data_IF_621693836725
#
_entry.id   IF_621693836725
#
_cell.length_a   1.000
_cell.length_b   1.000
_cell.length_c   1.000
_cell.angle_alpha   90.00
_cell.angle_beta   90.00
_cell.angle_gamma   90.00
#
_symmetry.space_group_name_H-M   'P 1'
#
loop_
_entity.id
_entity.type
_entity.pdbx_description
1 polymer ?
#
# COMPACT_ATOMS: atom_id res chain seq x y z
N UNK A 1 49.98 10.64 -22.73
CA UNK A 1 49.16 9.68 -23.15
C UNK A 1 48.52 8.55 -22.57
N UNK A 2 47.64 8.99 -21.31
CA UNK A 2 46.52 9.13 -21.07
C UNK A 2 45.06 8.33 -22.16
N UNK A 3 44.90 7.47 -21.53
CA UNK A 3 43.46 7.39 -21.80
C UNK A 3 42.72 5.97 -20.72
N UNK A 4 42.46 6.29 -19.66
CA UNK A 4 41.51 5.42 -19.34
C UNK A 4 40.26 5.91 -19.48
N UNK A 5 39.05 5.11 -19.54
CA UNK A 5 37.93 5.44 -18.89
C UNK A 5 37.04 4.30 -18.26
N UNK A 6 37.07 4.29 -16.92
CA UNK A 6 35.53 4.82 -16.28
C UNK A 6 34.32 3.90 -16.35
N UNK A 7 34.75 3.20 -15.17
CA UNK A 7 34.17 2.96 -13.71
C UNK A 7 32.18 3.26 -14.11
N UNK A 8 31.89 1.71 -14.38
CA UNK A 8 30.25 2.16 -13.82
C UNK A 8 30.51 0.99 -12.71
N UNK A 9 30.19 1.48 -11.31
CA UNK A 9 29.79 0.77 -10.10
C UNK A 9 28.64 0.55 -10.70
N UNK A 10 27.79 -0.45 -11.22
CA UNK A 10 26.50 -0.90 -10.93
C UNK A 10 26.18 -1.74 -9.60
N UNK A 11 25.67 -0.28 -9.15
CA UNK A 11 24.81 -0.54 -7.75
C UNK A 11 24.15 -1.58 -7.81
N UNK A 12 24.64 -2.78 -7.04
CA UNK A 12 24.07 -4.15 -6.96
C UNK A 12 22.61 -3.70 -6.59
N UNK A 13 21.74 -3.90 -7.77
CA UNK A 13 20.16 -3.78 -7.53
C UNK A 13 19.19 -4.39 -8.60
N UNK A 14 18.62 -5.51 -7.78
CA UNK A 14 17.85 -6.01 -8.55
C UNK A 14 16.64 -5.27 -9.37
N UNK A 15 16.65 -5.44 -10.69
CA UNK A 15 15.96 -4.72 -11.17
C UNK A 15 14.46 -4.63 -11.48
N UNK A 16 13.46 -4.02 -11.74
CA UNK A 16 12.31 -4.25 -11.19
C UNK A 16 11.55 -5.60 -12.17
N UNK A 17 12.20 -5.23 -13.87
CA UNK A 17 11.47 -6.16 -15.12
C UNK A 17 11.96 -7.71 -14.78
N UNK A 18 13.07 -7.77 -13.68
CA UNK A 18 13.29 -9.26 -13.34
C UNK A 18 12.33 -9.93 -12.42
N UNK A 19 11.81 -9.27 -11.23
CA UNK A 19 10.84 -9.79 -10.76
C UNK A 19 9.23 -9.77 -10.99
N UNK A 20 9.11 -8.89 -12.07
CA UNK A 20 7.89 -8.40 -12.83
C UNK A 20 7.33 -9.95 -13.89
N UNK A 21 8.77 -9.86 -14.66
CA UNK A 21 9.29 -10.94 -15.58
C UNK A 21 8.69 -12.29 -14.64
N UNK A 22 9.82 -12.76 -13.92
CA UNK A 22 9.19 -14.19 -13.07
C UNK A 22 7.92 -14.22 -13.05
N UNK A 23 6.97 -12.94 -12.09
CA UNK A 23 5.85 -13.21 -11.90
C UNK A 23 4.96 -13.25 -13.02
N UNK A 24 5.12 -12.93 -13.91
CA UNK A 24 4.46 -13.21 -15.28
C UNK A 24 4.76 -14.40 -15.79
N UNK A 25 6.20 -15.10 -15.76
CA UNK A 25 6.21 -16.26 -16.03
C UNK A 25 5.86 -17.47 -15.60
N UNK A 26 6.15 -17.92 -14.36
CA UNK A 26 5.50 -18.34 -13.28
C UNK A 26 3.88 -18.49 -13.57
N UNK A 27 3.05 -17.70 -13.51
CA UNK A 27 1.21 -17.16 -13.95
C UNK A 27 1.16 -18.20 -13.05
N UNK A 28 1.07 -18.42 -11.61
CA UNK A 28 0.47 -19.20 -10.84
C UNK A 28 -0.53 -18.37 -10.51
N UNK A 29 -1.84 -18.68 -10.02
CA UNK A 29 -3.54 -18.31 -9.81
C UNK A 29 -3.28 -17.78 -8.12
N UNK A 30 -2.20 -18.41 -7.69
CA UNK A 30 -2.10 -17.95 -6.20
C UNK A 30 -1.00 -17.03 -5.79
N UNK A 31 -0.26 -16.72 -7.08
CA UNK A 31 0.62 -16.04 -6.84
C UNK A 31 2.13 -16.85 -6.94
N UNK A 32 3.37 -16.42 -6.59
CA UNK A 32 4.80 -17.08 -6.31
C UNK A 32 5.30 -16.89 -5.06
N UNK A 33 5.95 -17.51 -4.89
CA UNK A 33 6.41 -17.51 -3.40
C UNK A 33 8.00 -16.98 -3.68
N UNK A 34 8.84 -16.64 -2.48
CA UNK A 34 10.06 -15.61 -2.62
C UNK A 34 10.72 -16.95 -3.38
N UNK A 35 10.83 -18.34 -2.63
CA UNK A 35 11.47 -19.08 -3.18
C UNK A 35 11.06 -19.59 -5.01
N UNK A 36 10.39 -19.56 -5.42
CA UNK A 36 10.21 -19.99 -6.95
C UNK A 36 10.10 -18.64 -7.60
N UNK A 37 10.43 -17.78 -7.31
CA UNK A 37 10.83 -16.20 -7.86
C UNK A 37 12.14 -16.33 -7.71
N UNK A 38 13.04 -16.50 -6.51
CA UNK A 38 14.42 -16.72 -6.55
C UNK A 38 15.03 -17.75 -7.50
N UNK A 39 14.24 -19.03 -7.94
CA UNK A 39 15.02 -20.14 -8.57
C UNK A 39 14.91 -19.67 -9.92
N UNK A 40 13.24 -19.05 -10.64
CA UNK A 40 13.41 -18.35 -12.21
C UNK A 40 14.67 -18.02 -12.08
N UNK A 41 15.12 -16.39 -11.59
CA UNK A 41 15.90 -15.80 -11.84
C UNK A 41 17.13 -16.32 -11.58
N UNK A 42 17.56 -17.57 -10.49
CA UNK A 42 18.28 -17.93 -10.90
C UNK A 42 18.93 -19.32 -12.25
N UNK A 43 18.00 -19.30 -12.29
CA UNK A 43 17.74 -19.97 -13.82
C UNK A 43 18.73 -19.54 -15.02
N UNK A 44 17.87 -18.11 -14.94
CA UNK A 44 18.34 -17.05 -16.09
C UNK A 44 19.25 -16.25 -16.54
N UNK A 45 19.70 -16.32 -15.08
CA UNK A 45 20.96 -14.94 -14.52
C UNK A 45 21.60 -15.42 -13.29
N UNK A 46 22.99 -15.14 -13.90
CA UNK A 46 24.04 -15.06 -12.67
C UNK A 46 23.59 -14.55 -11.39
N UNK A 47 22.37 -14.69 -10.14
CA UNK A 47 23.05 -14.05 -8.94
C UNK A 47 24.07 -14.11 -8.22
N UNK A 48 23.80 -12.90 -7.46
CA UNK A 48 24.94 -12.97 -6.33
C UNK A 48 24.31 -13.65 -4.83
N UNK A 49 25.32 -13.88 -4.13
CA UNK A 49 24.88 -14.91 -2.68
C UNK A 49 24.31 -13.86 -1.89
N UNK A 50 24.42 -12.64 -2.13
CA UNK A 50 22.97 -12.15 -1.20
C UNK A 50 21.78 -11.91 -1.51
N UNK A 51 21.31 -12.17 -2.93
CA UNK A 51 20.01 -12.00 -4.22
C UNK A 51 18.88 -11.99 -2.71
N UNK A 52 18.82 -13.24 -2.43
CA UNK A 52 17.48 -13.64 -1.76
C UNK A 52 17.49 -12.26 -0.87
N UNK A 53 18.08 -11.86 0.07
CA UNK A 53 18.08 -10.23 1.15
C UNK A 53 17.80 -9.43 -0.26
N UNK A 54 18.46 -9.29 -1.27
CA UNK A 54 17.67 -8.37 -1.85
C UNK A 54 16.76 -8.15 -2.41
N UNK A 55 16.41 -9.71 -3.38
CA UNK A 55 15.11 -10.08 -3.50
C UNK A 55 14.11 -9.59 -2.98
N UNK A 56 13.91 -9.93 -1.09
CA UNK A 56 13.21 -9.63 -0.27
C UNK A 56 12.56 -7.91 0.54
N UNK A 57 13.83 -7.50 -0.06
CA UNK A 57 14.14 -5.99 -0.01
C UNK A 57 12.96 -5.18 -1.12
N UNK A 58 13.49 -6.15 -2.21
CA UNK A 58 12.63 -5.85 -3.80
C UNK A 58 10.82 -5.68 -3.38
N UNK A 59 11.08 -7.02 -3.19
CA UNK A 59 9.33 -7.04 -3.41
C UNK A 59 8.36 -6.04 -1.84
N UNK A 60 9.16 -5.95 -0.67
CA UNK A 60 8.61 -4.65 -0.22
C UNK A 60 8.72 -3.45 -1.38
N UNK A 61 10.29 -3.23 -1.44
CA UNK A 61 9.43 -1.94 -2.27
C UNK A 61 8.55 -1.84 -3.55
N UNK A 62 8.86 -2.92 -4.50
CA UNK A 62 7.19 -3.24 -4.92
C UNK A 62 5.59 -3.12 -4.87
N UNK A 63 5.96 -3.60 -3.28
CA UNK A 63 4.54 -3.62 -2.66
C UNK A 63 4.35 -2.21 -2.34
N UNK A 64 5.05 -1.73 -2.07
CA UNK A 64 4.78 -0.03 -1.40
C UNK A 64 4.62 0.80 -2.65
N UNK A 65 4.86 0.30 -4.08
CA UNK A 65 4.45 1.27 -5.23
C UNK A 65 3.58 0.71 -5.76
N UNK A 66 2.75 -0.49 -5.20
CA UNK A 66 1.38 -1.16 -5.60
C UNK A 66 1.54 -1.64 -6.65
N UNK A 67 2.85 -2.15 -7.54
CA UNK A 67 2.77 -2.71 -8.79
C UNK A 67 2.86 -4.66 -8.45
N UNK A 68 3.22 -5.01 -7.53
CA UNK A 68 2.61 -6.26 -6.72
C UNK A 68 1.85 -6.16 -5.62
N UNK A 69 1.21 -7.59 -4.85
CA UNK A 69 0.31 -7.55 -3.63
C UNK A 69 1.37 -8.55 -3.18
N UNK A 70 1.05 -8.56 -2.00
CA UNK A 70 1.28 -9.77 -1.15
C UNK A 70 0.01 -11.06 -0.67
N UNK A 71 -0.35 -12.04 -1.27
CA UNK A 71 -1.31 -12.87 -0.77
C UNK A 71 -0.73 -14.03 -0.11
N UNK A 72 -0.91 -13.92 1.64
CA UNK A 72 -0.34 -14.54 2.51
C UNK A 72 1.05 -14.97 1.70
N UNK A 73 1.82 -16.39 1.49
CA UNK A 73 3.15 -16.40 1.33
C UNK A 73 3.71 -16.07 0.04
N UNK A 74 2.99 -15.75 -0.91
CA UNK A 74 2.95 -15.53 -2.17
C UNK A 74 2.97 -14.02 -2.88
N UNK A 75 3.48 -14.17 -4.03
CA UNK A 75 3.80 -12.64 -4.37
C UNK A 75 2.84 -12.48 -5.66
N UNK A 76 2.12 -11.63 -6.57
CA UNK A 76 1.04 -11.54 -7.43
C UNK A 76 1.41 -10.11 -8.14
N UNK A 77 1.22 -9.77 -9.38
CA UNK A 77 1.23 -8.52 -9.76
C UNK A 77 -0.14 -8.02 -9.53
N UNK A 78 -0.64 -7.09 -9.20
CA UNK A 78 -1.91 -6.07 -8.77
C UNK A 78 -2.34 -5.83 -9.92
N UNK A 79 -3.57 -6.02 -10.46
CA UNK A 79 -4.73 -5.86 -11.56
C UNK A 79 -4.43 -4.53 -12.36
N UNK A 80 -4.47 -3.64 -11.76
CA UNK A 80 -3.81 -2.16 -11.75
C UNK A 80 -2.72 -2.47 -12.60
N UNK A 81 -1.88 -2.72 -12.63
CA UNK A 81 -0.66 -2.61 -12.79
C UNK A 81 -0.67 -3.69 -14.09
N UNK A 82 -1.30 -4.64 -13.94
CA UNK A 82 -1.06 -5.75 -14.93
C UNK A 82 -1.65 -5.28 -15.97
N UNK A 83 -2.53 -4.24 -16.26
CA UNK A 83 -3.31 -3.39 -16.83
C UNK A 83 -2.52 -2.40 -17.60
N UNK A 84 -2.03 -1.60 -16.89
CA UNK A 84 -0.55 -0.89 -17.06
C UNK A 84 0.23 -1.42 -18.18
N UNK A 85 0.97 -2.77 -17.93
CA UNK A 85 2.26 -3.03 -18.28
C UNK A 85 1.28 -3.88 -19.86
N UNK A 86 0.09 -4.27 -19.82
CA UNK A 86 -0.50 -4.50 -21.07
C UNK A 86 -0.84 -3.62 -22.07
N UNK A 87 -1.05 -2.59 -21.12
CA UNK A 87 -1.06 -1.10 -22.15
C UNK A 87 0.04 -0.91 -23.03
N UNK A 88 1.15 -0.65 -22.37
CA UNK A 88 2.68 -0.64 -22.56
C UNK A 88 3.03 -1.17 -23.87
N UNK A 89 2.56 -2.14 -24.22
CA UNK A 89 3.19 -3.17 -25.39
C UNK A 89 2.05 -3.05 -26.54
N UNK A 90 1.40 -2.44 -26.52
CA UNK A 90 0.43 -1.63 -27.57
C UNK A 90 1.30 -0.64 -28.27
N UNK A 91 2.03 -0.63 -29.06
CA UNK A 91 2.84 0.24 -30.20
C UNK A 91 1.46 0.72 -30.81
N UNK A 92 1.28 2.14 -32.00
CA UNK A 92 0.41 2.54 -32.56
C UNK A 92 0.32 1.67 -34.00
N UNK A 93 -0.54 1.00 -33.80
CA UNK A 93 -1.15 0.69 -35.38
C UNK A 93 -2.12 1.96 -35.98
N UNK A 94 -0.74 2.10 -37.44
CA UNK A 94 -1.23 3.76 -38.51
C UNK A 94 -2.31 3.29 -39.28
N UNK A 95 -3.56 4.61 -39.74
CA UNK A 95 -4.50 4.51 -40.52
C UNK A 95 -4.19 3.99 -41.94
N UNK A 96 -5.09 3.65 -42.54
CA UNK A 96 -5.88 3.96 -43.84
C UNK A 96 -6.88 2.84 -44.00
N UNK A 97 -8.26 3.34 -44.80
CA UNK A 97 -8.64 4.72 -45.14
C UNK A 97 -9.99 4.45 -45.95
N UNK A 98 -10.52 5.31 -46.59
CA UNK A 98 -11.90 5.77 -46.60
C UNK A 98 -12.94 5.19 -47.52
N UNK A 99 -14.33 4.56 -47.44
CA UNK A 99 -15.22 4.96 -48.52
C UNK A 99 -16.75 4.16 -47.83
N UNK A 100 -17.24 5.41 -47.78
CA UNK A 100 -19.14 6.08 -48.24
C UNK A 100 -20.21 5.84 -47.10
N UNK A 101 -20.88 6.71 -46.89
CA UNK A 101 -22.16 6.36 -45.98
C UNK A 101 -23.58 6.22 -46.57
N UNK A 102 -24.29 4.99 -46.37
CA UNK A 102 -25.44 4.72 -46.77
C UNK A 102 -26.16 4.95 -45.58
N UNK A 103 -27.19 6.03 -45.86
CA UNK A 103 -28.29 6.92 -44.97
C UNK A 103 -29.51 5.98 -44.73
N UNK A 104 -30.05 6.05 -43.65
CA UNK A 104 -31.37 6.07 -43.60
C UNK A 104 -31.12 5.65 -41.79
N UNK A 105 -31.91 6.05 -41.00
CA UNK A 105 -33.15 6.79 -40.46
C UNK A 105 -32.75 8.06 -39.71
N UNK A 106 -33.47 8.72 -40.41
CA UNK A 106 -33.62 10.59 -39.83
C UNK A 106 -34.80 10.16 -38.69
N UNK A 107 -34.15 10.11 -37.53
CA UNK A 107 -35.29 11.31 -36.20
C UNK A 107 -34.28 12.13 -36.46
N UNK A 108 -34.66 13.29 -36.13
CA UNK A 108 -34.26 14.56 -36.06
C UNK A 108 -34.75 15.02 -34.62
N UNK A 109 -33.44 15.72 -34.20
CA UNK A 109 -33.56 16.19 -32.60
C UNK A 109 -32.45 16.54 -32.11
N UNK A 110 -31.54 17.60 -32.78
CA UNK A 110 -31.00 18.62 -31.81
C UNK A 110 -31.27 19.51 -31.22
N UNK A 111 -31.13 18.67 -29.93
CA UNK A 111 -30.91 20.07 -29.27
C UNK A 111 -29.73 19.88 -28.18
N UNK A 112 -28.53 20.49 -28.99
CA UNK A 112 -27.71 21.38 -28.58
C UNK A 112 -27.82 22.02 -27.32
N UNK A 113 -28.13 21.62 -26.26
CA UNK A 113 -28.44 22.82 -25.13
C UNK A 113 -28.62 21.40 -23.89
N UNK A 114 -27.36 21.70 -23.30
CA UNK A 114 -27.68 20.75 -21.44
C UNK A 114 -28.84 21.06 -21.03
N UNK A 115 -29.62 20.62 -20.86
CA UNK A 115 -31.02 20.72 -19.95
C UNK A 115 -30.22 20.81 -18.80
N UNK A 116 -30.98 21.97 -18.19
CA UNK A 116 -30.50 22.35 -16.53
C UNK A 116 -30.29 21.26 -15.49
N UNK A 117 -31.77 20.26 -15.99
CA UNK A 117 -31.42 19.23 -14.83
C UNK A 117 -30.11 18.05 -15.28
N UNK A 118 -29.43 18.02 -16.26
CA UNK A 118 -28.34 17.34 -16.73
C UNK A 118 -27.06 18.21 -16.12
N UNK A 119 -26.66 19.42 -16.26
CA UNK A 119 -25.65 20.28 -15.57
C UNK A 119 -26.09 20.52 -14.02
N UNK A 120 -27.15 20.42 -13.61
CA UNK A 120 -27.25 20.19 -12.15
C UNK A 120 -27.25 18.72 -11.38
N UNK A 121 -27.21 17.55 -12.03
CA UNK A 121 -27.10 16.47 -11.99
C UNK A 121 -25.64 16.29 -11.67
N UNK A 122 -25.06 16.98 -12.55
CA UNK A 122 -23.13 16.79 -13.14
C UNK A 122 -22.68 17.73 -12.00
N UNK A 123 -22.77 19.04 -11.66
CA UNK A 123 -22.48 19.98 -10.48
C UNK A 123 -23.13 18.79 -9.16
N UNK A 124 -23.78 18.82 -8.80
CA UNK A 124 -24.39 17.42 -7.77
C UNK A 124 -23.19 16.31 -7.38
N UNK A 125 -23.13 15.92 -8.48
CA UNK A 125 -22.37 14.32 -8.79
C UNK A 125 -20.48 14.68 -8.11
N UNK A 126 -20.39 15.86 -8.99
CA UNK A 126 -18.62 16.27 -8.57
C UNK A 126 -18.74 16.87 -7.34
N UNK A 127 -20.15 17.30 -6.66
CA UNK A 127 -19.80 17.43 -5.43
C UNK A 127 -19.54 16.34 -4.26
N UNK A 128 -20.35 15.40 -4.48
CA UNK A 128 -20.23 13.78 -3.87
C UNK A 128 -18.71 13.52 -3.69
N UNK A 129 -18.30 13.70 -5.33
CA UNK A 129 -16.92 12.87 -5.32
C UNK A 129 -15.84 14.06 -4.46
N UNK A 130 -16.40 15.36 -4.47
CA UNK A 130 -15.09 16.14 -3.84
C UNK A 130 -15.57 15.96 -1.76
N UNK A 131 -16.84 16.09 -1.68
CA UNK A 131 -16.55 15.69 -0.31
C UNK A 131 -16.39 14.23 -0.22
N UNK A 132 -16.71 13.10 -0.75
CA UNK A 132 -16.16 11.37 -0.62
C UNK A 132 -14.30 11.82 -0.37
N UNK A 133 -14.08 12.35 -1.85
CA UNK A 133 -12.30 12.28 -1.84
C UNK A 133 -11.84 13.03 0.14
N UNK A 134 -12.01 14.23 0.50
CA UNK A 134 -12.39 15.01 1.43
C UNK A 134 -12.35 14.05 2.77
N UNK A 135 -13.89 13.37 3.12
CA UNK A 135 -14.14 12.30 4.11
C UNK A 135 -13.16 11.19 4.16
N UNK A 136 -12.45 10.83 3.13
CA UNK A 136 -11.84 9.94 2.82
C UNK A 136 -10.41 10.14 3.41
N UNK A 137 -9.42 11.56 3.25
CA UNK A 137 -8.51 12.11 3.72
C UNK A 137 -8.76 12.19 4.96
N UNK A 138 -10.22 12.64 5.59
CA UNK A 138 -10.36 13.03 6.92
C UNK A 138 -9.95 11.45 8.24
N UNK A 139 -10.84 10.34 7.06
CA UNK A 139 -10.74 8.60 7.73
C UNK A 139 -8.93 8.78 7.83
N UNK A 140 -8.49 8.47 6.91
CA UNK A 140 -6.68 8.45 6.78
C UNK A 140 -6.17 9.07 8.31
N UNK A 141 -6.46 10.51 8.40
CA UNK A 141 -5.71 11.45 9.51
C UNK A 141 -6.30 10.65 10.50
N UNK A 142 -7.72 10.75 11.13
CA UNK A 142 -7.60 9.84 12.01
C UNK A 142 -7.45 8.58 12.72
N UNK A 143 -7.53 7.50 11.26
CA UNK A 143 -6.88 6.66 11.39
C UNK A 143 -4.65 6.18 12.01
N UNK A 144 -4.23 7.24 11.11
CA UNK A 144 -3.03 7.71 11.23
C UNK A 144 -3.20 8.40 13.48
N UNK A 145 -3.97 9.07 13.27
CA UNK A 145 -3.77 9.47 14.74
C UNK A 145 -4.21 8.72 15.83
N UNK A 146 -5.38 7.76 15.96
CA UNK A 146 -5.15 6.65 16.53
C UNK A 146 -4.01 5.87 16.87
N UNK A 147 -3.31 5.49 16.18
CA UNK A 147 -2.25 4.70 15.65
C UNK A 147 -1.09 5.33 16.56
N UNK A 148 -0.92 6.50 16.61
CA UNK A 148 0.04 7.19 17.41
C UNK A 148 -0.24 7.70 18.24
N UNK A 149 -1.42 7.87 19.17
CA UNK A 149 -2.04 7.70 20.22
C UNK A 149 -1.69 6.72 21.01
N UNK A 150 -1.83 5.29 20.19
CA UNK A 150 -1.72 3.98 21.01
C UNK A 150 -0.29 3.54 21.40
N UNK A 151 0.78 4.09 20.24
CA UNK A 151 1.74 4.17 20.60
C UNK A 151 2.53 4.72 21.57
N UNK A 152 1.85 6.39 21.72
CA UNK A 152 1.89 6.82 22.99
C UNK A 152 1.42 6.49 24.56
N UNK A 153 0.60 5.81 24.44
CA UNK A 153 -0.04 5.07 25.41
C UNK A 153 1.21 4.12 26.24
N UNK A 154 1.33 3.14 24.86
CA UNK A 154 2.19 2.24 24.85
C UNK A 154 3.83 2.76 25.82
N UNK A 155 4.26 3.94 25.07
CA UNK A 155 5.66 4.77 25.79
C UNK A 155 5.30 5.42 27.23
N UNK A 156 4.02 5.44 27.65
CA UNK A 156 3.79 6.39 28.73
C UNK A 156 4.04 5.05 29.84
N UNK A 157 3.45 4.25 29.45
CA UNK A 157 3.15 2.78 30.63
C UNK A 157 5.13 2.12 30.74
N UNK A 158 5.32 2.04 29.44
CA UNK A 158 7.03 1.42 29.75
C UNK A 158 7.64 2.67 30.41
N UNK A 159 7.36 3.97 30.72
CA UNK A 159 8.09 4.97 31.44
C UNK A 159 7.69 4.92 32.47
N UNK A 160 6.60 4.36 32.96
CA UNK A 160 6.12 4.04 34.23
C UNK A 160 6.34 3.29 35.03
N UNK A 161 6.57 2.03 34.54
CA UNK A 161 7.45 0.98 34.74
C UNK A 161 8.58 0.89 34.72
N UNK A 162 9.38 1.58 33.79
CA UNK A 162 11.05 2.11 34.12
C UNK A 162 11.28 3.18 35.20
N UNK A 163 10.28 3.83 35.84
CA UNK A 163 10.30 4.55 37.12
C UNK A 163 9.99 4.07 38.09
N UNK A 164 9.36 2.66 38.00
CA UNK A 164 8.85 1.95 39.08
C UNK A 164 10.42 1.08 39.47
N UNK A 165 10.90 0.65 38.75
CA UNK A 165 12.21 -0.47 38.97
C UNK A 165 13.01 0.20 39.37
N UNK A 166 13.53 1.48 38.83
CA UNK A 166 14.02 2.46 39.49
C UNK A 166 14.25 2.52 40.82
N UNK A 167 13.04 2.78 41.54
CA UNK A 167 12.59 3.56 42.61
C UNK A 167 12.57 2.23 43.64
N UNK A 168 11.97 0.99 43.26
CA UNK A 168 12.32 0.05 43.83
C UNK A 168 13.61 -0.62 44.39
N UNK A 169 14.39 -0.61 43.20
CA UNK A 169 15.79 -1.26 43.22
C UNK A 169 16.40 0.04 44.04
N UNK A 170 16.20 1.19 43.80
CA UNK A 170 17.36 2.66 44.73
C UNK A 170 16.90 1.93 46.37
N UNK A 171 15.47 1.33 46.68
CA UNK A 171 15.60 0.77 48.20
C UNK A 171 16.60 -0.57 48.55
N UNK A 172 16.70 -1.06 47.37
CA UNK A 172 17.34 -2.37 47.35
C UNK A 172 16.63 -3.89 47.55
N UNK A 173 15.29 -3.31 46.97
CA UNK A 173 14.66 -4.34 46.42
C UNK A 173 14.81 -4.84 45.03
N UNK A 174 15.05 -6.35 45.15
CA UNK A 174 15.41 -7.26 43.86
C UNK A 174 13.76 -7.57 43.29
N UNK A 175 13.74 -7.17 41.68
CA UNK A 175 12.50 -7.19 40.90
C UNK A 175 13.24 -8.51 40.25
N UNK A 176 11.88 -9.50 40.50
CA UNK A 176 11.99 -10.81 39.14
C UNK A 176 11.23 -9.93 37.57
N UNK A 177 11.67 -10.34 36.96
CA UNK A 177 11.05 -10.36 35.52
C UNK A 177 9.20 -10.66 35.88
N UNK A 178 9.01 -11.58 36.54
CA UNK A 178 7.85 -12.29 36.00
C UNK A 178 6.83 -11.01 37.51
N UNK A 179 7.48 -9.96 38.34
CA UNK A 179 6.46 -9.52 38.65
C UNK A 179 7.03 -7.78 37.99
N UNK A 180 7.85 -7.86 37.45
CA UNK A 180 7.88 -6.52 36.39
C UNK A 180 6.35 -6.56 35.12
N UNK A 181 6.27 -7.81 34.82
CA UNK A 181 5.34 -8.18 33.70
C UNK A 181 4.30 -8.11 34.47
N UNK A 182 3.81 -8.46 35.60
CA UNK A 182 2.73 -8.04 36.14
C UNK A 182 2.05 -7.37 36.63
N UNK A 183 2.73 -6.16 37.03
CA UNK A 183 2.67 -4.57 37.13
C UNK A 183 2.01 -3.84 35.79
N UNK A 184 2.76 -4.52 35.01
CA UNK A 184 2.23 -3.65 33.46
C UNK A 184 0.78 -4.64 33.00
N UNK A 185 0.42 -5.25 33.30
CA UNK A 185 -1.21 -5.89 32.80
C UNK A 185 -2.18 -5.24 34.04
N UNK A 186 -1.87 -5.24 35.04
CA UNK A 186 -2.95 -3.98 35.85
C UNK A 186 -3.12 -3.20 35.26
N UNK A 187 -2.05 -2.05 34.66
CA UNK A 187 -1.99 -0.75 34.02
C UNK A 187 -3.11 -0.83 32.86
N UNK A 188 -3.11 -1.95 32.25
CA UNK A 188 -3.76 -1.78 30.65
C UNK A 188 -4.75 -2.09 31.43
N UNK A 189 -5.54 -2.73 32.21
CA UNK A 189 -6.88 -2.84 32.44
C UNK A 189 -7.54 -2.00 32.91
N UNK A 190 -7.05 -0.64 33.62
CA UNK A 190 -7.52 0.55 34.19
C UNK A 190 -8.15 1.15 33.28
N UNK A 191 -7.67 1.43 32.02
CA UNK A 191 -7.83 2.45 30.83
C UNK A 191 -9.14 2.07 30.31
N UNK A 192 -10.03 0.97 30.28
CA UNK A 192 -10.87 0.29 29.58
C UNK A 192 -12.66 0.95 30.20
N UNK A 193 -12.54 1.65 30.95
CA UNK A 193 -13.97 1.78 31.52
C UNK A 193 -13.99 3.37 31.71
N UNK A 194 -14.13 4.00 30.45
CA UNK A 194 -14.95 5.19 30.19
C UNK A 194 -15.43 5.49 29.26
N UNK A 195 -16.75 6.29 29.26
CA UNK A 195 -17.84 6.90 28.62
C UNK A 195 -19.07 5.85 28.18
N UNK A 196 -19.93 5.80 28.82
CA UNK A 196 -21.60 5.72 28.35
C UNK A 196 -22.41 6.06 28.98
N UNK A 197 -22.25 7.22 28.72
CA UNK A 197 -23.69 8.38 28.81
C UNK A 197 -24.12 8.92 27.53
N UNK A 198 -24.93 8.05 27.17
CA UNK A 198 -25.55 8.67 26.12
C UNK A 198 -26.71 9.43 26.38
N UNK A 199 -26.91 11.14 26.24
CA UNK A 199 -27.67 12.03 26.31
C UNK A 199 -28.80 12.02 25.43
N UNK A 200 -30.11 12.25 25.90
CA UNK A 200 -31.21 12.85 25.21
C UNK A 200 -32.03 11.85 23.90
N UNK A 201 -33.22 12.06 24.73
CA UNK A 201 -34.01 11.63 23.90
C UNK A 201 -35.46 13.49 24.27
N UNK A 202 -35.72 14.19 23.33
CA UNK A 202 -36.27 14.97 23.79
C UNK A 202 -38.07 14.54 23.19
N UNK A 203 -39.25 15.08 23.67
CA UNK A 203 -40.11 15.17 23.25
C UNK A 203 -41.04 15.82 24.29
#
# INVERSE_FOLDING_TARGET
>A
PSADPEKSSQDVKIPNSMVIEALCEIGDPNGSDVDAICHYIEQRHEVQANFRRLLTAKLRRLIAAKKIEKIDRSYRITESYAAKVSQANKSPSPKKDPAKPLKASQNLGSFAGTSPALEAAAAAAMKVADAEAKSHLANEHMTEAERIFKLAEETESLVTLATEIYERGSRGEILTIMQVAQSNFEFQSVSGNGSGTGSTVLA
#
